data_IF_237861939353
#
_entry.id   IF_237861939353
#
_cell.length_a   1.000
_cell.length_b   1.000
_cell.length_c   1.000
_cell.angle_alpha   90.00
_cell.angle_beta   90.00
_cell.angle_gamma   90.00
#
_symmetry.space_group_name_H-M   'P 1'
#
loop_
_entity.id
_entity.type
_entity.pdbx_description
1 polymer ?
#
# COMPACT_ATOMS: atom_id res chain seq x y z
N UNK A 1 3.95 11.68 -15.92
CA UNK A 1 4.69 13.16 -15.42
C UNK A 1 5.85 12.47 -14.93
N UNK A 2 6.58 11.77 -14.99
CA UNK A 2 7.97 11.62 -14.20
C UNK A 2 9.06 12.47 -14.69
N UNK A 3 9.11 13.82 -13.64
CA UNK A 3 10.15 14.40 -14.06
C UNK A 3 11.63 13.86 -13.97
N UNK A 4 12.16 14.31 -14.91
CA UNK A 4 13.86 13.59 -14.86
C UNK A 4 14.85 14.32 -13.78
N UNK A 5 14.30 13.85 -12.24
CA UNK A 5 15.44 13.95 -11.52
C UNK A 5 16.37 13.24 -11.30
N UNK A 6 17.09 13.24 -12.42
CA UNK A 6 18.23 12.55 -12.78
C UNK A 6 19.63 12.80 -10.70
N UNK A 7 19.30 10.73 -10.79
CA UNK A 7 20.46 10.12 -9.81
C UNK A 7 21.06 11.11 -9.13
N UNK A 8 20.49 11.95 -8.07
CA UNK A 8 21.03 12.91 -7.11
C UNK A 8 20.55 12.39 -6.08
N UNK A 9 21.78 11.84 -5.05
CA UNK A 9 21.75 11.08 -3.70
C UNK A 9 20.37 10.14 -3.66
N UNK A 10 20.60 8.90 -4.08
CA UNK A 10 19.78 7.98 -2.92
C UNK A 10 20.91 7.67 -2.01
N UNK A 11 20.93 8.65 -1.29
CA UNK A 11 21.63 8.69 0.01
C UNK A 11 20.26 8.44 0.98
N UNK A 12 20.19 7.62 1.83
CA UNK A 12 19.31 7.03 3.04
C UNK A 12 18.82 8.67 4.02
N UNK A 13 18.71 9.42 3.95
CA UNK A 13 18.19 10.77 4.33
C UNK A 13 17.08 10.28 5.37
N UNK A 14 17.38 9.41 6.12
CA UNK A 14 16.64 9.00 7.21
C UNK A 14 16.03 10.50 7.78
N UNK A 15 15.07 10.59 7.52
CA UNK A 15 14.08 11.60 8.05
C UNK A 15 13.55 11.55 9.56
N UNK A 16 14.16 12.15 10.07
CA UNK A 16 13.39 12.48 11.17
C UNK A 16 12.37 12.82 11.56
N UNK A 17 11.07 12.14 12.19
CA UNK A 17 9.69 12.71 11.95
C UNK A 17 9.07 12.42 13.97
N UNK A 18 8.13 13.23 14.50
CA UNK A 18 7.66 12.77 15.88
C UNK A 18 6.17 12.16 15.30
N UNK A 19 5.18 12.13 16.09
CA UNK A 19 4.01 11.73 16.23
C UNK A 19 3.28 11.69 17.92
N UNK A 20 2.31 12.08 18.57
CA UNK A 20 1.69 12.31 19.03
C UNK A 20 0.80 11.81 19.58
N UNK A 21 0.70 10.74 20.65
CA UNK A 21 -0.19 9.69 21.16
C UNK A 21 -1.12 10.49 22.22
N UNK A 22 -1.94 10.99 22.17
CA UNK A 22 -2.92 12.17 23.05
C UNK A 22 -3.25 10.98 23.54
N UNK A 23 -3.76 10.90 24.85
CA UNK A 23 -4.47 9.73 25.72
C UNK A 23 -5.40 10.86 27.18
N UNK A 24 -6.26 10.21 27.19
CA UNK A 24 -6.85 10.82 28.85
C UNK A 24 -7.58 9.59 29.03
N UNK A 25 -7.66 9.16 30.83
CA UNK A 25 -8.13 7.80 31.05
C UNK A 25 -7.56 6.93 30.11
N UNK A 26 -9.14 6.20 29.95
CA UNK A 26 -8.94 4.90 29.07
C UNK A 26 -9.59 5.32 27.58
N UNK A 27 -9.32 6.88 26.90
CA UNK A 27 -9.17 6.44 25.56
C UNK A 27 -8.42 7.56 25.12
N UNK A 28 -8.20 7.07 24.21
CA UNK A 28 -6.87 7.90 22.92
C UNK A 28 -7.70 8.52 22.16
N UNK A 29 -7.13 9.45 21.58
CA UNK A 29 -7.34 10.35 20.60
C UNK A 29 -6.54 9.89 19.09
N UNK A 30 -7.53 9.96 18.37
CA UNK A 30 -6.97 8.96 16.70
C UNK A 30 -7.66 9.72 15.58
N UNK A 31 -7.20 9.28 14.74
CA UNK A 31 -7.60 10.46 13.23
C UNK A 31 -7.36 9.41 12.14
N UNK A 32 -8.54 9.23 11.18
CA UNK A 32 -8.47 8.42 9.75
C UNK A 32 -7.75 9.36 9.06
N UNK A 33 -6.90 9.50 8.12
CA UNK A 33 -6.61 10.26 7.30
C UNK A 33 -7.40 10.06 5.61
N UNK A 34 -7.31 10.96 5.17
CA UNK A 34 -7.90 11.57 3.79
C UNK A 34 -7.45 10.33 2.86
N UNK A 35 -8.51 9.84 1.92
CA UNK A 35 -8.35 8.96 1.16
C UNK A 35 -7.57 9.52 -0.27
N UNK A 36 -7.40 10.63 -0.59
CA UNK A 36 -6.62 11.01 -1.27
C UNK A 36 -5.51 11.55 -1.41
N UNK A 37 -4.77 11.67 0.03
CA UNK A 37 -3.49 11.60 0.54
C UNK A 37 -2.50 10.61 -0.35
N UNK A 38 -1.18 11.30 -0.67
CA UNK A 38 -0.05 10.56 -1.10
C UNK A 38 0.47 8.81 -0.35
N UNK A 39 0.59 9.53 1.27
CA UNK A 39 1.26 8.66 2.09
C UNK A 39 -0.25 8.11 3.13
N UNK A 40 -0.15 7.06 3.21
CA UNK A 40 -0.99 5.91 4.40
C UNK A 40 -2.89 6.59 3.70
N UNK A 41 -3.35 6.80 3.01
CA UNK A 41 -4.12 7.25 2.24
C UNK A 41 -5.50 6.44 2.87
N UNK A 42 -6.62 6.94 4.15
CA UNK A 42 -7.63 5.77 4.65
C UNK A 42 -7.05 5.52 5.71
N UNK A 43 -5.98 5.57 6.16
CA UNK A 43 -5.15 5.10 7.47
C UNK A 43 -5.86 5.41 9.07
N UNK A 44 -5.60 4.60 9.85
CA UNK A 44 -5.57 5.28 11.18
C UNK A 44 -4.03 5.66 11.81
N UNK A 45 -3.78 6.76 12.05
CA UNK A 45 -3.08 7.05 12.50
C UNK A 45 -2.98 7.99 13.61
N UNK A 46 -1.84 8.46 14.21
CA UNK A 46 -2.22 9.93 15.46
C UNK A 46 -1.22 10.69 14.66
N UNK A 47 -1.63 12.09 15.31
CA UNK A 47 -1.13 13.41 14.82
C UNK A 47 0.28 13.63 14.28
N UNK A 48 1.22 14.26 13.71
CA UNK A 48 2.44 14.37 13.69
C UNK A 48 3.17 14.52 12.18
N UNK A 49 4.02 14.65 12.35
CA UNK A 49 5.13 15.20 11.15
C UNK A 49 6.57 14.97 10.88
N UNK A 50 7.15 15.76 9.93
CA UNK A 50 8.47 15.84 9.84
C UNK A 50 9.60 17.22 10.58
N UNK A 51 10.55 16.67 11.29
CA UNK A 51 11.33 17.70 12.29
C UNK A 51 11.91 18.45 10.76
N UNK A 52 11.86 19.43 10.48
CA UNK A 52 12.29 20.61 9.80
C UNK A 52 13.24 21.33 10.25
N UNK A 53 13.79 22.13 9.26
CA UNK A 53 15.56 22.70 9.50
C UNK A 53 14.77 24.23 10.40
N UNK A 54 13.81 24.02 10.27
CA UNK A 54 12.95 25.87 11.24
C UNK A 54 12.77 25.10 12.60
N UNK A 55 12.52 23.83 12.96
CA UNK A 55 12.48 23.19 14.34
C UNK A 55 13.86 23.55 15.43
N UNK A 56 14.95 23.59 14.52
CA UNK A 56 16.20 23.87 15.17
C UNK A 56 16.44 24.71 16.25
N UNK A 57 17.39 24.93 17.11
CA UNK A 57 17.78 26.30 17.53
C UNK A 57 16.37 26.45 19.28
N UNK A 58 15.70 25.96 19.02
CA UNK A 58 14.72 26.08 19.86
C UNK A 58 14.73 25.17 21.79
N UNK A 59 14.84 26.06 22.73
CA UNK A 59 15.35 25.71 24.13
C UNK A 59 14.05 25.82 25.03
N UNK A 60 13.65 24.75 25.82
CA UNK A 60 12.77 24.58 26.10
C UNK A 60 13.08 24.57 27.91
N UNK A 61 13.04 25.17 28.54
CA UNK A 61 13.21 25.69 29.63
C UNK A 61 12.17 24.74 30.83
N UNK A 62 10.97 24.02 30.36
CA UNK A 62 9.90 23.43 31.21
C UNK A 62 10.65 21.95 31.70
N UNK A 63 10.24 21.41 32.67
CA UNK A 63 11.54 20.70 33.01
C UNK A 63 10.09 19.02 32.34
N UNK A 64 8.72 19.19 32.20
CA UNK A 64 8.39 18.26 30.89
C UNK A 64 8.79 17.66 29.86
N UNK A 65 9.24 18.93 29.35
CA UNK A 65 9.73 19.47 27.75
C UNK A 65 11.68 19.39 27.90
N UNK A 66 12.66 19.96 28.76
CA UNK A 66 13.54 20.06 28.55
C UNK A 66 14.25 18.63 28.90
N UNK A 67 13.79 17.31 28.68
CA UNK A 67 14.97 15.74 28.45
C UNK A 67 14.46 15.69 27.26
N UNK A 68 13.82 16.21 26.66
CA UNK A 68 13.61 15.72 24.93
C UNK A 68 14.52 16.71 24.13
N UNK A 69 15.30 15.97 22.88
CA UNK A 69 15.52 16.66 21.72
C UNK A 69 14.36 18.13 21.93
N UNK A 70 15.04 19.35 21.89
CA UNK A 70 14.08 20.63 21.27
C UNK A 70 13.54 20.65 20.01
N UNK A 71 14.88 20.18 18.90
CA UNK A 71 14.06 20.15 17.95
C UNK A 71 12.69 19.24 17.62
N UNK A 72 13.02 18.31 18.28
CA UNK A 72 11.52 17.38 18.03
C UNK A 72 10.43 17.83 18.75
N UNK A 73 10.35 17.87 20.20
CA UNK A 73 9.47 18.47 20.66
C UNK A 73 8.95 19.70 19.82
N UNK A 74 9.90 20.73 19.27
CA UNK A 74 9.34 22.23 18.45
C UNK A 74 8.64 21.91 17.26
N UNK A 75 9.04 20.13 16.74
CA UNK A 75 8.11 19.99 15.75
C UNK A 75 6.51 19.72 16.14
N UNK A 76 6.74 18.48 17.37
CA UNK A 76 6.05 18.26 17.72
C UNK A 76 4.57 18.70 18.17
N UNK A 77 5.29 20.47 19.09
CA UNK A 77 4.42 21.27 19.05
C UNK A 77 3.89 22.03 17.91
N UNK A 78 4.48 22.19 16.86
CA UNK A 78 4.10 22.61 15.22
C UNK A 78 2.80 21.60 14.76
N UNK A 79 3.43 20.30 14.93
CA UNK A 79 2.09 19.29 14.42
C UNK A 79 1.03 19.23 15.06
N UNK A 80 1.26 19.23 16.18
CA UNK A 80 -0.36 19.65 16.93
C UNK A 80 -0.63 20.42 16.51
N UNK A 81 -0.44 21.87 16.50
CA UNK A 81 -0.99 23.51 16.19
C UNK A 81 -1.63 23.64 14.71
N UNK A 82 -0.70 22.58 13.99
CA UNK A 82 -0.98 22.49 12.89
C UNK A 82 -2.22 21.56 12.19
N UNK A 83 -2.20 20.80 12.66
CA UNK A 83 -3.21 19.74 12.34
C UNK A 83 -4.60 19.51 13.22
N UNK A 84 -3.93 20.16 14.46
CA UNK A 84 -5.03 19.67 15.62
C UNK A 84 -6.12 21.33 16.14
N UNK A 85 -4.95 22.02 15.80
CA UNK A 85 -4.90 23.69 16.38
C UNK A 85 -5.23 23.32 18.06
N UNK A 86 -3.99 22.60 18.76
CA UNK A 86 -3.82 22.34 20.04
C UNK A 86 -2.45 22.74 20.49
N UNK A 87 -2.37 24.20 21.03
CA UNK A 87 -1.25 24.72 21.84
C UNK A 87 -0.66 24.12 22.87
N UNK A 88 0.43 22.46 22.69
CA UNK A 88 0.53 22.02 23.69
C UNK A 88 1.80 22.29 24.73
N UNK A 89 2.19 23.85 24.56
CA UNK A 89 3.02 24.74 25.25
C UNK A 89 1.91 25.40 26.42
N UNK A 90 0.56 26.02 25.72
CA UNK A 90 -0.21 26.56 26.37
C UNK A 90 -0.96 25.71 27.26
N UNK A 91 -1.32 24.15 26.81
CA UNK A 91 -1.81 23.18 27.82
C UNK A 91 -0.94 22.99 29.10
N UNK A 92 0.92 22.88 28.99
CA UNK A 92 1.59 22.48 29.90
C UNK A 92 1.20 23.61 31.05
N UNK A 93 1.67 24.91 30.26
CA UNK A 93 1.40 26.09 31.17
C UNK A 93 0.19 26.23 32.21
N UNK A 94 -0.79 26.20 31.40
CA UNK A 94 -2.12 25.73 32.29
C UNK A 94 -2.76 24.69 33.13
N UNK A 95 -1.37 24.21 33.38
CA UNK A 95 -1.39 22.17 33.93
C UNK A 95 -2.26 21.35 33.57
N UNK A 96 -2.68 21.36 32.29
CA UNK A 96 -3.95 20.32 31.38
C UNK A 96 -3.45 19.26 31.15
N UNK A 97 -1.68 19.47 31.09
CA UNK A 97 -0.53 17.75 30.63
C UNK A 97 -0.34 17.62 31.86
N UNK A 98 -0.69 16.01 32.00
CA UNK A 98 -0.44 15.26 33.28
C UNK A 98 1.41 14.53 33.06
N UNK A 99 1.64 14.15 32.21
CA UNK A 99 2.72 13.66 31.97
C UNK A 99 3.30 13.82 29.97
N UNK A 100 4.48 14.16 29.69
CA UNK A 100 5.00 13.49 28.24
C UNK A 100 5.87 12.33 28.34
N UNK A 101 5.61 11.47 27.46
CA UNK A 101 6.54 9.86 27.53
C UNK A 101 6.86 9.99 26.01
N UNK A 102 8.33 9.25 25.86
CA UNK A 102 9.17 8.47 24.23
C UNK A 102 8.45 7.36 24.72
N UNK A 103 7.19 7.05 23.84
CA UNK A 103 7.01 5.54 24.28
C UNK A 103 7.75 4.38 22.95
N UNK A 104 8.34 5.06 22.16
CA UNK A 104 8.88 4.08 21.02
C UNK A 104 9.68 4.56 20.10
N UNK A 105 10.26 4.32 19.42
CA UNK A 105 11.31 5.21 17.95
C UNK A 105 10.79 3.58 16.74
N UNK A 106 9.73 4.53 15.92
CA UNK A 106 10.06 3.08 14.45
C UNK A 106 10.58 4.13 13.55
N UNK A 107 11.60 2.79 13.06
CA UNK A 107 12.42 3.39 11.69
C UNK A 107 11.87 2.30 10.60
N UNK A 108 11.74 3.38 9.56
CA UNK A 108 10.78 2.49 8.12
C UNK A 108 12.02 1.39 7.99
N UNK A 109 11.48 0.54 7.04
CA UNK A 109 12.12 -1.16 7.06
C UNK A 109 12.57 -0.15 5.66
N UNK A 110 14.17 -1.35 5.46
CA UNK A 110 15.17 -0.28 4.43
C UNK A 110 14.56 -0.70 2.55
N UNK A 111 13.67 -1.53 2.17
CA UNK A 111 12.84 -1.80 1.51
C UNK A 111 12.20 -0.49 0.61
N UNK A 112 11.67 0.51 1.86
CA UNK A 112 10.87 1.50 1.67
C UNK A 112 11.92 2.98 1.06
N UNK A 113 11.02 3.49 -0.03
CA UNK A 113 12.16 4.44 -0.63
C UNK A 113 12.09 5.54 0.25
N UNK A 114 11.06 5.98 0.90
CA UNK A 114 11.21 7.40 1.88
C UNK A 114 11.08 6.67 3.59
N UNK A 115 12.46 6.95 4.33
CA UNK A 115 12.27 6.19 5.31
C UNK A 115 12.48 7.62 6.38
N UNK A 116 12.05 7.18 7.72
CA UNK A 116 11.33 7.58 8.94
C UNK A 116 12.01 6.81 10.01
N UNK A 117 12.72 8.28 10.79
CA UNK A 117 12.92 7.78 12.26
C UNK A 117 11.97 8.79 13.31
N UNK A 118 10.94 7.96 13.50
CA UNK A 118 9.66 8.72 13.74
C UNK A 118 10.01 8.33 15.06
N UNK A 119 9.85 9.49 15.99
CA UNK A 119 9.35 9.30 17.94
C UNK A 119 8.16 9.90 18.21
N UNK A 120 7.89 8.67 18.60
CA UNK A 120 6.45 8.58 19.28
C UNK A 120 6.54 9.08 20.90
N UNK A 121 5.39 10.16 21.00
CA UNK A 121 5.25 10.58 22.28
C UNK A 121 4.11 10.89 22.57
N UNK A 122 4.08 9.61 24.12
CA UNK A 122 2.72 10.04 24.75
C UNK A 122 2.21 11.25 25.06
N UNK A 123 1.41 11.80 25.16
CA UNK A 123 1.05 13.18 26.07
C UNK A 123 -0.14 12.60 26.63
N UNK A 124 -0.06 12.62 28.24
CA UNK A 124 -1.29 12.17 28.80
C UNK A 124 -1.85 13.73 29.09
N UNK A 125 -3.41 13.50 29.05
CA UNK A 125 -4.11 14.82 29.60
C UNK A 125 -4.87 14.90 30.54
N UNK A 126 -5.25 15.81 31.25
CA UNK A 126 -5.70 15.76 32.71
C UNK A 126 -7.47 15.76 32.32
N UNK A 127 -7.62 16.36 30.78
CA UNK A 127 -9.03 16.42 30.27
C UNK A 127 -8.79 16.95 28.91
N UNK A 128 -10.20 15.97 28.06
CA UNK A 128 -10.30 15.53 26.76
C UNK A 128 -9.92 16.99 26.25
N UNK A 129 -8.98 17.91 25.28
CA UNK A 129 -8.54 18.84 24.58
C UNK A 129 -9.96 18.67 23.33
N UNK A 130 -10.58 20.07 23.33
CA UNK A 130 -10.87 20.45 22.12
C UNK A 130 -10.30 20.79 21.01
N UNK A 131 -10.10 19.49 19.72
CA UNK A 131 -9.57 19.69 18.68
C UNK A 131 -9.87 20.14 17.43
N UNK A 132 -9.38 21.02 16.60
CA UNK A 132 -10.17 21.74 15.18
C UNK A 132 -9.15 21.08 14.52
N UNK A 133 -9.30 19.51 13.40
CA UNK A 133 -8.51 18.58 12.58
C UNK A 133 -8.60 19.46 11.33
N UNK A 134 -7.28 19.53 10.86
CA UNK A 134 -7.21 20.07 9.02
C UNK A 134 -7.89 18.90 8.28
N UNK A 135 -9.24 19.63 7.64
CA UNK A 135 -10.24 18.59 6.92
C UNK A 135 -9.27 18.30 5.56
N UNK A 136 -8.17 18.93 5.11
CA UNK A 136 -7.46 18.51 4.29
C UNK A 136 -6.80 17.54 3.79
N UNK A 137 -6.37 16.98 5.46
CA UNK A 137 -5.38 15.50 5.62
C UNK A 137 -6.15 14.52 6.38
N UNK A 138 -7.15 15.29 7.32
CA UNK A 138 -7.69 14.54 8.29
C UNK A 138 -9.29 14.33 7.72
N UNK A 139 -9.96 13.34 7.57
CA UNK A 139 -11.05 12.66 6.95
C UNK A 139 -12.21 12.71 8.36
N UNK A 140 -11.76 11.89 9.34
CA UNK A 140 -12.35 12.17 10.69
C UNK A 140 -11.15 11.75 11.75
N UNK A 141 -11.59 11.90 13.12
CA UNK A 141 -11.44 12.24 13.98
C UNK A 141 -12.13 12.11 15.47
N UNK A 142 -11.80 11.82 16.42
CA UNK A 142 -12.15 11.14 17.82
C UNK A 142 -11.56 10.84 18.78
N UNK A 143 -11.89 11.07 20.10
CA UNK A 143 -11.45 10.19 21.21
C UNK A 143 -12.23 8.75 21.34
N UNK A 144 -11.50 7.88 20.86
CA UNK A 144 -11.74 6.41 21.24
C UNK A 144 -11.90 5.81 22.64
N UNK A 145 -11.99 4.90 23.32
CA UNK A 145 -11.91 3.72 24.01
C UNK A 145 -10.49 2.81 23.49
N UNK A 146 -9.44 2.60 24.57
CA UNK A 146 -8.71 1.77 24.15
C UNK A 146 -9.09 0.63 23.43
N UNK A 147 -9.74 -0.19 23.84
CA UNK A 147 -10.11 -1.28 23.28
C UNK A 147 -11.18 -1.03 22.20
N UNK A 148 -11.83 -0.18 21.53
CA UNK A 148 -12.62 -0.08 20.60
C UNK A 148 -11.28 0.34 19.64
N UNK A 149 -10.40 0.81 19.96
CA UNK A 149 -9.37 1.31 18.82
C UNK A 149 -8.24 0.52 18.26
N UNK A 150 -8.03 -0.30 19.32
CA UNK A 150 -7.95 -1.93 18.92
C UNK A 150 -8.90 -2.65 18.02
N UNK A 151 -10.08 -2.72 18.22
CA UNK A 151 -11.57 -3.24 17.59
C UNK A 151 -11.35 -3.12 15.98
N UNK A 152 -10.75 -1.54 15.61
CA UNK A 152 -11.19 -0.88 14.12
C UNK A 152 -10.23 -1.55 13.51
N UNK A 153 -8.61 -2.47 14.28
CA UNK A 153 -7.77 -3.41 13.54
C UNK A 153 -7.87 -4.43 13.52
N UNK A 154 -8.68 -5.25 14.63
CA UNK A 154 -9.00 -6.60 14.71
C UNK A 154 -10.00 -6.58 14.05
N UNK A 155 -11.07 -5.93 13.44
CA UNK A 155 -12.23 -6.10 12.63
C UNK A 155 -12.10 -6.24 11.09
N UNK A 156 -10.88 -5.62 10.74
CA UNK A 156 -10.16 -5.21 9.43
C UNK A 156 -10.84 -4.07 9.09
N UNK A 157 -11.77 -3.42 9.48
CA UNK A 157 -12.29 -2.29 9.47
C UNK A 157 -10.94 -0.64 9.37
N UNK A 158 -10.25 -1.35 10.04
CA UNK A 158 -8.41 -0.28 10.42
C UNK A 158 -7.26 -0.78 9.76
N UNK A 159 -7.10 0.06 8.83
CA UNK A 159 -5.64 0.14 8.41
C UNK A 159 -5.22 0.78 9.09
N UNK A 160 -3.42 -0.13 9.36
CA UNK A 160 -2.51 0.48 10.54
C UNK A 160 -1.42 0.21 10.08
N UNK A 161 -0.38 1.44 10.06
CA UNK A 161 1.11 0.77 10.45
C UNK A 161 1.29 0.16 11.43
N UNK A 162 2.25 -0.76 10.96
CA UNK A 162 3.53 -1.16 12.08
C UNK A 162 3.73 -0.78 13.83
N UNK A 163 3.90 0.32 13.67
CA UNK A 163 3.90 0.95 15.17
C UNK A 163 2.49 1.44 15.53
N UNK A 164 1.91 1.80 15.00
CA UNK A 164 0.38 2.26 15.18
C UNK A 164 -0.72 1.26 16.02
N UNK A 165 -0.10 -0.34 15.08
CA UNK A 165 -1.13 -1.34 16.05
C UNK A 165 -0.22 -1.95 16.52
N UNK A 166 1.17 -1.61 16.88
CA UNK A 166 1.74 -2.17 18.31
C UNK A 166 1.22 -1.59 19.41
N UNK A 167 1.25 -0.18 18.85
CA UNK A 167 0.40 1.28 20.23
C UNK A 167 -0.46 0.57 20.13
N UNK A 168 -1.71 0.59 19.73
CA UNK A 168 -3.07 0.40 19.85
C UNK A 168 -3.00 -1.25 20.84
N UNK A 169 -2.47 -2.26 20.62
CA UNK A 169 -2.31 -3.47 21.12
C UNK A 169 -1.93 -3.16 22.52
N UNK A 170 -0.47 -2.57 22.67
CA UNK A 170 -0.25 -2.10 24.08
C UNK A 170 -1.21 -1.05 24.84
N UNK A 171 -1.64 -0.20 24.25
CA UNK A 171 -2.53 0.59 25.15
C UNK A 171 -4.05 0.35 25.46
N UNK A 172 -4.59 -0.96 25.00
CA UNK A 172 -5.25 -1.85 25.12
C UNK A 172 -4.94 -2.29 26.27
N UNK A 173 -3.91 -3.54 26.36
CA UNK A 173 -3.37 -3.98 27.39
C UNK A 173 -3.37 -3.05 28.82
N UNK A 174 -3.00 -2.26 28.55
CA UNK A 174 -2.54 -1.21 29.90
C UNK A 174 -2.01 0.20 29.41
N UNK A 175 -2.73 1.56 29.36
CA UNK A 175 -2.67 2.56 29.42
C UNK A 175 -1.20 3.46 29.39
N UNK A 176 -0.86 2.83 30.83
CA UNK A 176 0.55 3.19 31.14
C UNK A 176 1.62 2.79 30.40
N UNK A 177 1.43 1.40 29.64
CA UNK A 177 2.80 1.15 28.71
C UNK A 177 4.01 2.35 28.26
N UNK A 178 4.95 1.91 28.58
CA UNK A 178 6.30 3.12 28.31
C UNK A 178 7.24 2.17 28.94
N UNK A 179 8.50 2.12 28.01
CA UNK A 179 8.34 2.11 26.43
C UNK A 179 7.42 0.79 25.86
N UNK A 180 6.98 0.91 24.49
CA UNK A 180 6.39 -0.20 23.81
C UNK A 180 7.32 -1.13 23.18
N UNK A 181 7.23 -2.19 23.00
CA UNK A 181 8.12 -3.23 23.03
C UNK A 181 7.11 -4.86 22.36
N UNK A 182 7.77 -5.33 21.11
CA UNK A 182 8.44 -4.62 20.14
C UNK A 182 7.83 -3.48 19.77
N UNK A 183 8.53 -2.43 18.94
CA UNK A 183 7.69 -0.98 18.09
C UNK A 183 8.24 -1.28 16.68
N UNK A 184 9.38 -1.84 16.08
CA UNK A 184 9.24 -2.08 14.88
C UNK A 184 8.88 -3.56 14.29
N UNK A 185 9.19 -3.85 13.05
CA UNK A 185 9.04 -5.31 12.21
C UNK A 185 10.12 -5.97 13.05
N UNK A 186 10.07 -6.77 13.40
CA UNK A 186 11.41 -8.01 13.74
C UNK A 186 10.84 -8.90 13.02
N UNK A 187 12.75 -9.12 12.07
CA UNK A 187 12.95 -10.22 10.64
C UNK A 187 14.48 -9.87 10.97
N UNK A 188 14.86 -11.03 10.22
CA UNK A 188 16.46 -11.22 9.59
C UNK A 188 16.47 -10.59 8.19
N UNK A 189 16.66 -9.12 7.84
CA UNK A 189 16.58 -8.79 6.52
C UNK A 189 17.69 -9.11 5.25
N UNK A 190 18.64 -10.02 6.17
CA UNK A 190 19.45 -11.27 4.82
C UNK A 190 19.29 -12.16 4.91
N UNK A 191 17.95 -12.92 5.88
CA UNK A 191 17.43 -14.16 5.45
C UNK A 191 16.01 -14.30 5.15
N UNK A 192 14.97 -13.26 5.57
CA UNK A 192 14.00 -13.53 5.36
C UNK A 192 13.51 -12.23 4.82
N UNK A 193 12.40 -12.30 4.00
CA UNK A 193 11.69 -11.07 4.04
C UNK A 193 10.52 -10.63 4.78
N UNK A 194 9.97 -9.65 4.95
CA UNK A 194 9.36 -8.58 5.78
C UNK A 194 8.01 -9.46 5.04
N UNK A 195 7.38 -9.80 6.64
CA UNK A 195 5.78 -9.67 6.85
C UNK A 195 4.89 -8.39 7.15
N UNK A 196 4.56 -7.69 6.84
CA UNK A 196 3.38 -7.08 7.00
C UNK A 196 2.09 -7.35 6.98
N UNK A 197 1.43 -6.65 7.97
CA UNK A 197 -0.48 -6.96 8.06
C UNK A 197 -0.92 -5.65 8.32
N UNK A 198 -1.00 -4.71 7.72
CA UNK A 198 -1.66 -3.46 7.07
C UNK A 198 -3.32 -3.59 7.22
N UNK A 199 -3.55 -4.46 7.51
CA UNK A 199 -5.36 -4.68 7.50
C UNK A 199 -5.09 -6.01 8.15
N UNK A 200 -5.86 -6.49 9.23
CA UNK A 200 -5.82 -7.87 10.05
C UNK A 200 -6.12 -8.92 8.93
N UNK A 201 -5.51 -10.08 9.39
CA UNK A 201 -5.50 -11.67 8.53
C UNK A 201 -5.10 -11.08 6.98
N UNK A 202 -4.82 -10.08 6.12
CA UNK A 202 -3.90 -9.71 5.16
C UNK A 202 -2.43 -9.76 5.22
N UNK A 203 -1.72 -10.66 4.78
CA UNK A 203 -0.52 -10.94 4.93
C UNK A 203 0.04 -10.06 3.70
N UNK A 204 1.31 -9.31 3.91
CA UNK A 204 2.03 -9.11 2.64
C UNK A 204 3.38 -9.17 2.80
N UNK A 205 3.95 -9.63 1.52
CA UNK A 205 5.59 -9.93 1.73
C UNK A 205 6.32 -9.29 0.47
N UNK A 206 6.54 -7.71 0.70
CA UNK A 206 7.21 -7.40 -0.55
C UNK A 206 8.38 -7.77 -0.93
N UNK A 207 8.63 -8.35 -2.03
CA UNK A 207 9.46 -9.23 -2.63
C UNK A 207 10.07 -8.46 -3.62
N UNK A 208 10.96 -8.29 -3.62
CA UNK A 208 11.92 -7.45 -4.88
C UNK A 208 11.84 -8.71 -5.98
N UNK A 209 11.61 -7.94 -7.06
CA UNK A 209 10.67 -8.69 -8.13
C UNK A 209 11.39 -8.42 -9.42
N UNK A 210 11.28 -8.82 -10.68
CA UNK A 210 11.66 -8.08 -12.12
C UNK A 210 10.05 -7.25 -12.53
N UNK A 211 9.57 -6.43 -11.92
CA UNK A 211 8.53 -5.46 -12.28
C UNK A 211 9.53 -4.17 -13.30
N UNK A 212 8.51 -3.65 -13.76
CA UNK A 212 8.85 -2.43 -14.28
C UNK A 212 9.06 -1.06 -13.06
N UNK A 213 10.06 0.21 -13.89
CA UNK A 213 10.09 1.34 -13.36
C UNK A 213 8.98 1.79 -13.21
N UNK A 214 8.80 2.53 -11.83
CA UNK A 214 9.48 2.66 -10.73
C UNK A 214 9.23 1.78 -9.71
N UNK A 215 8.44 0.40 -9.71
CA UNK A 215 8.19 -0.42 -9.34
C UNK A 215 10.09 -1.09 -9.07
N UNK A 216 10.00 -1.69 -7.59
CA UNK A 216 11.15 -2.53 -6.93
C UNK A 216 10.65 -3.64 -6.54
N UNK A 217 9.37 -3.89 -6.28
CA UNK A 217 8.62 -4.89 -5.41
C UNK A 217 7.64 -5.45 -6.12
N UNK A 218 7.24 -6.21 -5.75
CA UNK A 218 5.46 -7.59 -5.96
C UNK A 218 5.23 -7.57 -4.32
N UNK A 219 4.30 -6.70 -3.94
CA UNK A 219 3.88 -7.29 -2.56
C UNK A 219 2.85 -8.60 -2.72
N UNK A 220 3.47 -9.49 -2.56
CA UNK A 220 3.21 -11.12 -2.89
C UNK A 220 2.05 -11.23 -1.43
N UNK A 221 0.79 -11.23 -1.77
CA UNK A 221 -0.83 -10.90 -0.54
C UNK A 221 -0.29 -12.79 -0.19
N UNK A 222 -0.41 -12.56 1.09
CA UNK A 222 -0.93 -14.17 2.19
C UNK A 222 -2.53 -13.96 2.56
N UNK A 223 -3.50 -14.86 2.02
CA UNK A 223 -4.82 -14.64 2.54
C UNK A 223 -4.93 -16.31 2.47
N UNK A 224 -5.79 -16.22 4.02
CA UNK A 224 -6.60 -17.69 3.92
C UNK A 224 -6.75 -17.72 5.79
N UNK A 225 -7.33 -18.34 6.69
CA UNK A 225 -7.84 -18.41 7.75
C UNK A 225 -8.76 -19.69 8.46
N UNK A 226 -8.28 -19.84 9.70
CA UNK A 226 -9.09 -21.09 9.88
C UNK A 226 -8.96 -22.10 9.50
N UNK A 227 -9.85 -22.92 8.95
CA UNK A 227 -9.43 -24.01 8.60
C UNK A 227 -9.50 -24.17 6.64
N UNK A 228 -9.56 -22.92 5.90
CA UNK A 228 -9.54 -22.50 4.89
C UNK A 228 -8.22 -22.43 4.31
N UNK A 229 -8.45 -22.96 2.87
CA UNK A 229 -6.42 -22.84 2.42
C UNK A 229 -6.22 -21.78 2.41
N UNK A 230 -4.85 -21.96 2.92
CA UNK A 230 -3.68 -20.30 2.69
C UNK A 230 -3.39 -20.43 1.49
N UNK A 231 -3.14 -19.42 0.94
CA UNK A 231 -2.88 -18.86 -0.32
C UNK A 231 -1.70 -17.82 -0.41
N UNK A 232 -0.62 -17.95 -1.19
CA UNK A 232 0.51 -16.60 -1.44
C UNK A 232 0.34 -16.69 -2.60
N UNK A 233 -0.32 -15.07 -2.88
CA UNK A 233 -0.92 -14.81 -4.39
C UNK A 233 0.81 -14.20 -4.70
N UNK A 234 0.80 -14.13 -6.43
CA UNK A 234 2.49 -13.80 -6.95
C UNK A 234 2.95 -13.64 -6.42
N UNK A 235 4.11 -14.76 -6.18
CA UNK A 235 5.02 -14.88 -5.66
C UNK A 235 6.50 -14.80 -6.98
N UNK A 236 6.97 -13.72 -6.91
CA UNK A 236 8.02 -13.77 -8.01
C UNK A 236 9.26 -13.45 -7.33
N UNK A 237 10.31 -13.65 -6.53
CA UNK A 237 11.37 -13.76 -6.54
C UNK A 237 12.14 -13.24 -7.31
N UNK A 238 13.17 -12.25 -7.36
CA UNK A 238 13.92 -11.13 -8.69
C UNK A 238 14.84 -12.64 -8.44
N UNK A 239 15.69 -13.13 -7.70
CA UNK A 239 16.70 -14.33 -7.81
C UNK A 239 16.81 -14.89 -6.72
N UNK A 240 17.97 -16.00 -6.80
CA UNK A 240 18.22 -17.54 -6.33
C UNK A 240 17.97 -16.54 -4.29
N UNK A 241 18.85 -15.62 -4.14
CA UNK A 241 18.90 -15.01 -2.71
C UNK A 241 17.60 -14.84 -2.44
N UNK A 242 17.14 -14.23 -2.95
CA UNK A 242 15.65 -13.62 -2.79
C UNK A 242 14.37 -14.64 -2.65
N UNK A 243 14.96 -15.92 -3.34
CA UNK A 243 14.00 -17.08 -3.28
C UNK A 243 14.14 -17.96 -2.31
N UNK A 244 15.41 -17.62 -1.57
CA UNK A 244 15.84 -18.53 -0.50
C UNK A 244 15.31 -17.88 0.97
N UNK A 245 15.33 -16.01 0.70
CA UNK A 245 14.74 -15.77 1.93
C UNK A 245 13.09 -16.04 1.91
N UNK A 246 12.52 -15.80 1.18
CA UNK A 246 10.86 -16.53 0.27
C UNK A 246 10.74 -17.42 1.00
N UNK A 247 11.61 -19.03 0.93
CA UNK A 247 11.44 -20.11 1.75
C UNK A 247 11.83 -20.05 3.30
N UNK A 248 12.67 -19.31 3.92
CA UNK A 248 12.77 -18.81 5.25
C UNK A 248 11.84 -18.26 5.74
N UNK A 249 10.80 -17.28 5.23
CA UNK A 249 9.54 -16.91 5.54
C UNK A 249 8.45 -17.43 5.61
N UNK A 250 7.97 -18.39 4.47
CA UNK A 250 7.09 -19.38 4.18
C UNK A 250 7.36 -20.46 5.64
N UNK A 251 8.34 -20.89 6.44
CA UNK A 251 8.81 -21.46 7.71
C UNK A 251 7.84 -21.18 8.94
N UNK A 252 7.16 -19.66 9.05
CA UNK A 252 6.40 -19.10 9.94
C UNK A 252 5.13 -19.51 9.41
N UNK A 253 5.06 -18.89 8.24
CA UNK A 253 4.01 -18.72 7.46
C UNK A 253 3.49 -19.62 6.52
N UNK A 254 3.34 -20.50 7.11
CA UNK A 254 3.24 -21.95 5.85
C UNK A 254 1.83 -21.76 4.78
N UNK A 255 1.94 -22.14 3.43
CA UNK A 255 0.67 -22.20 2.37
C UNK A 255 0.20 -23.32 2.07
N UNK A 256 -0.99 -23.44 1.81
CA UNK A 256 -1.63 -24.88 1.00
C UNK A 256 -1.79 -24.55 -0.67
N UNK A 257 -1.14 -23.31 -1.07
CA UNK A 257 -0.60 -23.06 -2.78
C UNK A 257 -0.75 -21.93 -3.08
N UNK A 258 -0.17 -21.64 -4.57
CA UNK A 258 0.13 -20.25 -4.93
C UNK A 258 -0.88 -19.86 -6.12
N UNK A 259 -1.14 -18.70 -5.73
CA UNK A 259 -2.34 -18.16 -6.78
C UNK A 259 -1.72 -17.19 -7.81
N UNK A 260 -1.84 -16.91 -8.97
CA UNK A 260 -1.30 -16.43 -9.81
C UNK A 260 -2.37 -15.45 -10.43
N UNK A 261 -2.03 -14.27 -10.25
CA UNK A 261 -3.45 -12.98 -11.13
C UNK A 261 -3.09 -13.01 -12.16
N UNK A 262 -1.68 -12.71 -12.65
CA UNK A 262 -2.26 -12.63 -14.38
C UNK A 262 -0.42 -13.20 -14.59
N UNK A 263 -0.26 -13.40 -16.27
CA UNK A 263 0.83 -13.94 -16.62
C UNK A 263 2.13 -12.97 -16.77
N UNK A 264 2.11 -11.93 -16.37
CA UNK A 264 3.17 -11.50 -16.33
C UNK A 264 4.61 -11.31 -15.32
N UNK A 265 5.67 -11.70 -16.15
CA UNK A 265 6.92 -12.24 -14.89
C UNK A 265 7.05 -12.01 -13.39
N UNK A 266 6.82 -10.61 -13.66
CA UNK A 266 6.97 -9.96 -11.33
C UNK A 266 5.80 -10.67 -11.03
N UNK A 267 5.01 -11.39 -11.19
CA UNK A 267 3.68 -12.11 -10.58
C UNK A 267 4.06 -13.81 -10.69
N UNK A 268 4.95 -14.26 -11.41
CA UNK A 268 5.30 -15.53 -11.08
C UNK A 268 6.41 -16.12 -11.35
N UNK A 269 7.40 -15.54 -12.08
CA UNK A 269 8.98 -16.08 -12.74
C UNK A 269 9.26 -17.08 -11.64
N UNK A 270 8.94 -17.12 -10.52
CA UNK A 270 9.59 -17.93 -9.59
C UNK A 270 8.68 -18.43 -8.61
N UNK A 271 7.45 -18.74 -8.97
CA UNK A 271 6.46 -19.02 -8.35
C UNK A 271 6.05 -20.79 -8.51
N UNK A 272 6.34 -21.67 -9.78
CA UNK A 272 6.90 -22.66 -10.40
C UNK A 272 7.76 -23.21 -9.56
N UNK A 273 8.64 -23.02 -8.86
CA UNK A 273 10.25 -23.38 -8.34
C UNK A 273 10.26 -23.66 -7.03
N UNK A 274 8.88 -22.42 -6.45
CA UNK A 274 8.30 -22.78 -4.93
C UNK A 274 7.23 -23.65 -4.96
N UNK A 275 6.05 -23.72 -6.17
CA UNK A 275 5.41 -24.85 -5.98
C UNK A 275 5.76 -26.17 -5.91
N UNK A 276 6.69 -26.67 -6.79
CA UNK A 276 7.48 -27.42 -6.84
C UNK A 276 8.49 -28.41 -5.68
N UNK A 277 9.05 -26.69 -5.25
CA UNK A 277 9.98 -27.46 -3.80
C UNK A 277 9.09 -27.45 -2.55
N UNK A 278 7.95 -26.91 -2.45
CA UNK A 278 7.15 -27.33 -1.68
C UNK A 278 5.69 -27.97 -1.53
N UNK A 279 6.12 -29.10 -3.16
CA UNK A 279 4.85 -29.47 -3.15
C UNK A 279 3.25 -29.45 -2.97
N UNK A 280 3.08 -27.57 -3.43
CA UNK A 280 1.69 -27.12 -3.35
C UNK A 280 1.76 -26.76 -5.09
N UNK A 281 -0.22 -26.78 -4.97
CA UNK A 281 -0.73 -26.15 -6.32
C UNK A 281 -0.86 -25.24 -6.77
N UNK A 282 -1.08 -24.78 -8.06
CA UNK A 282 -0.30 -23.67 -8.33
C UNK A 282 -2.05 -23.43 -8.95
N UNK A 283 -2.36 -21.96 -8.97
CA UNK A 283 -4.14 -21.50 -9.01
C UNK A 283 -4.31 -20.26 -10.11
N UNK A 284 -4.61 -20.23 -11.12
CA UNK A 284 -4.71 -19.34 -12.21
C UNK A 284 -6.14 -19.53 -13.25
N UNK A 285 -6.14 -18.70 -13.90
CA UNK A 285 -7.57 -18.27 -14.62
C UNK A 285 -6.87 -19.20 -16.01
N UNK A 286 -7.97 -19.81 -16.58
CA UNK A 286 -7.78 -20.38 -18.03
C UNK A 286 -6.45 -19.49 -19.13
N UNK A 287 -6.92 -18.53 -19.01
CA UNK A 287 -5.88 -17.48 -20.05
C UNK A 287 -4.75 -17.30 -19.27
N UNK A 288 -4.80 -16.76 -18.00
CA UNK A 288 -2.79 -17.07 -17.69
C UNK A 288 -2.37 -18.31 -17.90
N UNK A 289 -3.06 -19.48 -17.42
CA UNK A 289 -2.67 -20.49 -18.06
C UNK A 289 -1.65 -20.73 -19.53
N UNK A 290 -2.68 -20.53 -20.19
CA UNK A 290 -2.37 -20.36 -21.75
C UNK A 290 -1.10 -19.50 -21.56
N UNK A 291 -1.02 -18.23 -21.75
CA UNK A 291 -0.28 -17.33 -21.85
C UNK A 291 1.12 -17.69 -21.54
N UNK A 292 0.95 -18.25 -20.02
CA UNK A 292 2.66 -19.04 -19.17
C UNK A 292 3.11 -19.66 -20.49
N UNK A 293 2.29 -20.85 -20.58
CA UNK A 293 2.88 -21.99 -21.26
C UNK A 293 3.14 -21.60 -22.61
N UNK A 294 2.69 -20.31 -23.58
CA UNK A 294 2.91 -19.85 -24.86
C UNK A 294 4.32 -18.92 -24.40
N UNK A 295 4.45 -18.64 -23.39
CA UNK A 295 6.04 -17.43 -23.36
C UNK A 295 6.75 -18.42 -22.46
N UNK A 296 6.58 -19.50 -21.62
CA UNK A 296 7.86 -19.85 -21.10
C UNK A 296 7.83 -21.38 -21.23
N UNK A 297 7.34 -21.73 -22.35
CA UNK A 297 7.45 -23.67 -22.73
C UNK A 297 6.39 -24.18 -22.24
N UNK A 298 6.13 -25.22 -22.60
CA UNK A 298 5.16 -25.72 -22.56
C UNK A 298 5.29 -27.01 -21.25
N UNK A 299 6.29 -26.73 -20.74
CA UNK A 299 6.89 -27.65 -19.28
C UNK A 299 7.05 -26.91 -18.41
N UNK A 300 6.60 -25.53 -18.66
CA UNK A 300 6.67 -24.44 -17.38
C UNK A 300 6.38 -24.78 -16.40
N UNK A 301 5.03 -25.34 -16.60
CA UNK A 301 4.34 -25.73 -15.13
C UNK A 301 4.18 -27.11 -15.11
N UNK A 302 5.48 -28.05 -15.17
CA UNK A 302 5.56 -29.78 -15.34
C UNK A 302 6.11 -29.80 -13.72
N UNK A 303 5.50 -31.04 -13.62
CA UNK A 303 5.70 -31.18 -12.11
C UNK A 303 4.97 -30.66 -10.71
N UNK A 304 3.78 -29.51 -11.35
CA UNK A 304 2.71 -28.86 -10.64
C UNK A 304 1.39 -29.24 -10.97
N UNK A 305 0.00 -29.29 -9.74
CA UNK A 305 -0.85 -29.36 -9.85
C UNK A 305 -1.44 -28.13 -10.38
N UNK A 306 -1.95 -27.86 -11.53
CA UNK A 306 -2.77 -26.72 -11.60
C UNK A 306 -3.90 -26.62 -11.68
N UNK A 307 -4.96 -26.00 -10.91
CA UNK A 307 -6.07 -25.74 -10.33
C UNK A 307 -6.63 -24.39 -11.66
N UNK A 308 -7.84 -24.55 -12.01
CA UNK A 308 -8.40 -23.13 -12.86
C UNK A 308 -9.52 -22.45 -11.98
N UNK A 309 -9.02 -21.11 -11.75
CA UNK A 309 -10.36 -20.54 -11.19
C UNK A 309 -10.74 -19.51 -11.83
N UNK A 310 -12.38 -18.75 -11.56
CA UNK A 310 -12.87 -18.17 -12.59
C UNK A 310 -13.65 -17.28 -11.59
N UNK A 311 -14.29 -16.33 -12.36
CA UNK A 311 -15.46 -15.36 -11.65
C UNK A 311 -16.30 -16.15 -10.71
N UNK A 312 -16.20 -15.68 -9.19
CA UNK A 312 -17.05 -15.87 -8.56
C UNK A 312 -16.77 -17.34 -7.45
N UNK A 313 -15.68 -17.82 -7.95
CA UNK A 313 -14.83 -18.90 -7.23
C UNK A 313 -14.86 -18.55 -6.22
N UNK A 314 -15.44 -19.04 -4.64
CA UNK A 314 -14.55 -19.04 -3.24
C UNK A 314 -13.80 -19.56 -3.30
N UNK A 315 -12.44 -18.54 -2.93
CA UNK A 315 -11.24 -19.62 -2.87
C UNK A 315 -10.61 -20.18 -1.43
N UNK A 316 -11.22 -18.71 -0.36
CA UNK A 316 -10.59 -18.96 0.93
C UNK A 316 -11.53 -18.26 1.78
N UNK A 317 -11.05 -17.44 2.96
CA UNK A 317 -11.75 -16.86 3.81
C UNK A 317 -10.71 -15.84 4.37
N UNK A 318 -11.58 -15.04 4.95
CA UNK A 318 -11.03 -13.73 5.99
C UNK A 318 -11.46 -13.28 6.85
N UNK A 319 -11.28 -13.01 7.82
CA UNK A 319 -11.96 -13.15 9.28
C UNK A 319 -12.79 -13.75 8.98
N UNK A 320 -13.50 -14.65 8.84
CA UNK A 320 -14.23 -16.14 8.97
C UNK A 320 -15.09 -15.55 7.64
N UNK A 321 -14.67 -14.52 6.89
CA UNK A 321 -15.54 -13.95 5.80
C UNK A 321 -15.13 -15.13 4.31
N UNK A 322 -16.00 -15.14 3.58
CA UNK A 322 -15.71 -15.70 2.39
C UNK A 322 -15.00 -14.94 1.11
N UNK A 323 -13.94 -15.42 0.36
CA UNK A 323 -13.45 -14.53 -0.43
C UNK A 323 -13.74 -14.83 -1.73
N UNK A 324 -14.06 -14.14 -2.32
CA UNK A 324 -13.92 -14.53 -4.14
C UNK A 324 -12.94 -14.00 -5.35
N UNK A 325 -13.04 -14.73 -5.69
CA UNK A 325 -12.64 -14.76 -7.63
C UNK A 325 -12.54 -13.41 -8.13
N UNK A 326 -12.45 -12.62 -8.32
CA UNK A 326 -13.05 -11.50 -9.78
C UNK A 326 -12.52 -11.42 -11.20
N UNK A 327 -12.64 -11.56 -11.86
CA UNK A 327 -12.09 -12.05 -13.66
C UNK A 327 -12.29 -9.71 -13.57
N UNK A 328 -10.74 -9.33 -14.21
CA UNK A 328 -10.10 -8.06 -13.90
C UNK A 328 -9.45 -7.35 -15.39
N UNK A 329 -10.17 -7.90 -16.71
CA UNK A 329 -9.74 -7.30 -17.78
C UNK A 329 -9.62 -6.47 -18.29
N UNK A 330 -8.31 -6.07 -18.99
CA UNK A 330 -8.24 -4.94 -19.62
C UNK A 330 -6.49 -5.11 -19.35
N UNK A 331 -5.73 -4.64 -18.32
CA UNK A 331 -4.21 -4.81 -18.25
C UNK A 331 -4.16 -6.36 -19.10
N UNK A 332 -4.50 -7.28 -18.22
CA UNK A 332 -4.48 -8.81 -18.84
C UNK A 332 -5.65 -9.44 -19.07
N UNK A 333 -5.75 -10.09 -20.75
CA UNK A 333 -7.28 -10.99 -19.98
C UNK A 333 -7.66 -12.16 -19.70
N UNK A 334 -6.81 -12.75 -18.65
CA UNK A 334 -6.69 -13.45 -18.00
C UNK A 334 -6.67 -12.92 -16.16
N UNK A 335 -6.44 -11.93 -16.24
CA UNK A 335 -5.90 -10.98 -14.71
C UNK A 335 -7.13 -11.43 -13.94
N UNK A 336 -7.23 -12.04 -12.75
CA UNK A 336 -8.27 -11.56 -11.33
C UNK A 336 -7.41 -11.31 -10.21
N UNK A 337 -8.79 -10.79 -9.33
CA UNK A 337 -8.43 -10.62 -8.25
C UNK A 337 -9.01 -10.48 -7.10
N UNK A 338 -9.26 -10.56 -5.90
CA UNK A 338 -9.66 -11.39 -4.76
C UNK A 338 -10.24 -10.10 -4.33
N UNK A 339 -11.88 -10.49 -3.44
CA UNK A 339 -12.47 -9.80 -2.33
C UNK A 339 -13.92 -10.66 -1.36
N UNK A 340 -13.74 -10.08 -0.53
CA UNK A 340 -14.91 -10.16 0.20
C UNK A 340 -16.32 -10.01 -0.37
N UNK A 341 -17.72 -10.95 0.13
CA UNK A 341 -18.56 -10.31 -0.62
C UNK A 341 -18.73 -8.76 -0.02
N UNK A 342 -18.30 -8.46 1.38
CA UNK A 342 -18.77 -7.09 1.86
C UNK A 342 -18.14 -6.20 1.32
N UNK A 343 -17.18 -6.12 0.34
CA UNK A 343 -16.42 -5.53 -0.46
C UNK A 343 -14.89 -3.98 0.42
N UNK A 344 -14.90 -5.22 1.97
CA UNK A 344 -14.49 -4.72 2.84
C UNK A 344 -12.74 -4.06 2.20
N UNK A 345 -12.26 -4.93 1.44
CA UNK A 345 -10.94 -4.90 0.46
C UNK A 345 -11.32 -5.08 -0.78
N UNK A 346 -10.56 -4.76 -2.06
CA UNK A 346 -10.37 -5.29 -3.18
C UNK A 346 -8.82 -5.49 -3.79
N UNK A 347 -8.59 -7.18 -3.38
CA UNK A 347 -7.01 -7.04 -4.19
C UNK A 347 -7.61 -6.87 -6.05
N UNK A 348 -7.28 -5.79 -6.59
CA UNK A 348 -7.17 -5.42 -7.73
C UNK A 348 -5.90 -5.55 -8.88
N UNK A 349 -5.04 -6.03 -7.82
CA UNK A 349 -4.05 -6.81 -8.69
C UNK A 349 -2.98 -5.56 -9.58
N UNK A 350 -3.04 -5.36 -10.82
CA UNK A 350 -2.28 -4.61 -11.76
C UNK A 350 -3.38 -4.16 -12.44
N UNK A 351 -4.20 -3.82 -11.98
CA UNK A 351 -5.59 -2.59 -12.59
C UNK A 351 -5.26 -1.17 -12.33
N UNK A 352 -4.65 -1.04 -11.08
CA UNK A 352 -3.97 0.45 -10.61
C UNK A 352 -2.38 0.45 -9.83
N UNK A 353 -2.00 1.00 -9.10
CA UNK A 353 -0.95 1.05 -8.35
C UNK A 353 -0.45 2.29 -8.18
N UNK A 354 -0.47 2.94 -6.49
CA UNK A 354 0.02 4.14 -5.96
C UNK A 354 0.80 4.97 -6.53
N UNK A 355 1.77 4.57 -7.46
CA UNK A 355 2.61 5.14 -7.72
C UNK A 355 3.24 5.62 -9.07
N UNK A 356 2.49 4.71 -10.06
CA UNK A 356 2.45 5.32 -11.45
C UNK A 356 0.96 4.79 -12.54
N UNK A 357 0.80 5.17 -13.47
CA UNK A 357 -0.35 4.62 -14.17
C UNK A 357 0.18 3.31 -15.00
N UNK A 358 -0.61 2.06 -14.87
CA UNK A 358 -0.36 0.90 -15.52
C UNK A 358 0.04 0.97 -16.48
N UNK A 359 0.47 -0.25 -17.27
CA UNK A 359 0.75 0.13 -18.95
C UNK A 359 -0.55 -0.90 -19.58
N UNK A 360 -1.04 -0.73 -20.20
CA UNK A 360 -1.87 -1.60 -21.17
C UNK A 360 -1.53 -2.21 -22.72
N UNK A 361 -0.67 -3.78 -22.15
CA UNK A 361 -0.01 -3.99 -23.13
C UNK A 361 -1.04 -4.78 -24.54
N UNK A 362 -0.07 -4.99 -25.43
CA UNK A 362 -0.95 -5.98 -26.62
C UNK A 362 0.29 -7.31 -26.59
N UNK A 363 -0.15 -8.22 -27.16
CA UNK A 363 -1.86 -8.44 -27.35
C UNK A 363 -2.61 -8.85 -26.66
N UNK A 364 -2.47 -8.96 -25.22
CA UNK A 364 -2.66 -9.46 -24.16
C UNK A 364 -4.38 -8.06 -23.19
N UNK A 365 -3.37 -6.73 -23.47
CA UNK A 365 -4.74 -5.75 -22.95
C UNK A 365 -5.61 -4.91 -23.68
N UNK A 366 -6.41 -4.54 -23.23
CA UNK A 366 -7.50 -3.70 -24.08
C UNK A 366 -8.17 -2.97 -22.88
N UNK A 367 -7.53 -2.10 -24.12
CA UNK A 367 -8.17 -0.18 -23.02
C UNK A 367 -9.64 -0.48 -23.24
N UNK A 368 -10.69 -0.67 -23.89
CA UNK A 368 -11.90 -0.79 -23.45
C UNK A 368 -12.80 -1.61 -21.97
N UNK A 369 -11.67 -2.79 -22.22
CA UNK A 369 -12.29 -3.68 -21.14
C UNK A 369 -11.60 -3.04 -19.97
N UNK A 370 -10.33 -2.69 -19.95
CA UNK A 370 -9.57 -1.91 -19.06
C UNK A 370 -10.67 -0.77 -18.45
N UNK A 371 -10.95 0.34 -18.59
CA UNK A 371 -12.30 1.20 -18.64
C UNK A 371 -13.29 1.01 -18.11
N UNK A 372 -13.96 -0.76 -18.68
CA UNK A 372 -14.96 -0.95 -17.86
C UNK A 372 -14.94 -1.62 -16.77
N UNK A 373 -13.37 -2.27 -16.69
CA UNK A 373 -13.10 -3.11 -15.16
C UNK A 373 -12.60 -1.86 -13.99
N UNK A 374 -12.54 -0.64 -14.60
CA UNK A 374 -12.03 0.45 -13.63
C UNK A 374 -13.87 1.07 -13.36
N UNK A 375 -14.90 0.99 -13.98
CA UNK A 375 -15.72 1.46 -13.58
C UNK A 375 -16.84 0.27 -12.27
N UNK A 376 -16.87 -0.69 -13.31
CA UNK A 376 -17.33 -1.90 -12.71
C UNK A 376 -17.14 -2.28 -11.10
N UNK A 377 -15.66 -1.54 -11.00
CA UNK A 377 -15.13 -1.68 -9.65
C UNK A 377 -15.46 -0.61 -8.52
N UNK A 378 -15.00 0.78 -9.04
CA UNK A 378 -15.67 2.18 -8.84
C UNK A 378 -17.15 1.92 -7.67
N UNK A 379 -17.71 1.31 -9.28
CA UNK A 379 -19.58 1.14 -8.59
C UNK A 379 -19.46 -0.05 -7.10
N UNK A 380 -18.93 -0.71 -7.62
CA UNK A 380 -18.68 -2.10 -5.98
C UNK A 380 -18.16 -1.18 -4.77
N UNK A 381 -17.48 0.00 -4.90
CA UNK A 381 -17.28 1.07 -3.48
C UNK A 381 -16.69 -0.14 -2.97
N UNK A 382 -15.31 -0.81 -3.02
CA UNK A 382 -14.66 -1.23 -1.91
C UNK A 382 -13.96 -0.37 -1.11
N UNK A 383 -14.07 -0.79 0.13
CA UNK A 383 -13.96 0.46 1.42
C UNK A 383 -12.33 0.39 1.15
N UNK A 384 -11.37 -0.52 0.46
CA UNK A 384 -10.10 -0.57 0.25
C UNK A 384 -9.65 -1.08 -1.05
N UNK A 385 -8.50 -0.20 -1.66
CA UNK A 385 -7.93 -1.15 -3.12
C UNK A 385 -6.36 -1.43 -2.54
N UNK A 386 -6.66 -2.46 -2.80
CA UNK A 386 -5.17 -3.60 -2.49
C UNK A 386 -4.70 -3.98 -4.18
N UNK A 387 -2.98 -3.21 -4.22
CA UNK A 387 -2.59 -3.75 -5.83
C UNK A 387 -1.60 -4.65 -5.21
N UNK A 388 -0.75 -5.39 -6.32
CA UNK A 388 0.26 -6.12 -6.56
C UNK A 388 1.61 -4.85 -6.19
N UNK A 389 1.41 -3.84 -6.25
CA UNK A 389 2.29 -2.81 -5.93
C UNK A 389 2.35 -2.03 -5.09
N UNK A 390 2.76 -1.50 -3.91
CA UNK A 390 3.04 -0.41 -3.03
C UNK A 390 1.61 -0.70 -1.70
N UNK A 391 1.21 -0.03 -0.66
CA UNK A 391 0.85 -0.06 0.53
C UNK A 391 -0.92 -0.55 -0.55
N UNK A 392 -2.13 -0.82 0.62
CA UNK A 392 -3.65 -0.32 0.75
C UNK A 392 -3.90 1.08 0.47
N UNK A 393 -5.05 1.14 -0.30
CA UNK A 393 -5.43 2.46 -0.77
C UNK A 393 -6.89 2.65 0.42
N UNK A 394 -7.38 3.74 0.97
CA UNK A 394 -8.88 3.37 1.38
C UNK A 394 -10.15 4.08 0.34
N UNK A 395 -10.49 3.53 0.04
CA UNK A 395 -11.61 4.07 -0.58
C UNK A 395 -11.24 3.83 -1.95
N UNK A 396 -12.08 4.48 -3.28
CA UNK A 396 -11.88 4.21 -4.66
C UNK A 396 -11.31 5.18 -5.10
N UNK A 397 -10.68 6.58 -4.84
CA UNK A 397 -10.15 7.06 -5.26
C UNK A 397 -9.33 7.24 -5.89
N UNK A 398 -8.48 6.27 -5.83
CA UNK A 398 -7.04 6.06 -6.76
C UNK A 398 -7.66 5.55 -8.24
N UNK A 399 -8.76 4.79 -8.53
CA UNK A 399 -9.21 3.86 -9.55
C UNK A 399 -10.00 5.23 -10.42
N UNK A 400 -11.07 6.20 -9.45
CA UNK A 400 -11.51 7.25 -10.02
C UNK A 400 -10.44 7.97 -10.89
N UNK A 401 -9.65 8.68 -9.92
CA UNK A 401 -8.53 9.25 -10.61
C UNK A 401 -7.34 8.68 -11.40
N UNK A 402 -7.48 7.33 -11.32
CA UNK A 402 -6.99 6.60 -12.70
C UNK A 402 -8.18 7.01 -14.05
N UNK A 403 -9.00 6.29 -13.99
CA UNK A 403 -10.19 6.43 -14.72
C UNK A 403 -10.53 8.11 -15.37
N UNK A 404 -10.53 8.88 -14.91
CA UNK A 404 -10.36 10.13 -15.53
C UNK A 404 -9.21 10.87 -16.00
N UNK A 405 -7.89 10.39 -15.23
CA UNK A 405 -6.87 10.32 -15.93
C UNK A 405 -6.27 9.89 -17.19
N UNK A 406 -7.10 8.48 -17.56
CA UNK A 406 -7.05 8.05 -18.87
C UNK A 406 -8.10 8.45 -19.94
N UNK A 407 -9.43 9.19 -18.94
CA UNK A 407 -10.48 9.99 -20.27
C UNK A 407 -9.65 11.38 -20.63
N UNK A 408 -8.51 12.06 -19.98
CA UNK A 408 -8.56 13.32 -20.17
C UNK A 408 -7.48 13.09 -21.47
N UNK A 409 -6.50 11.85 -21.43
CA UNK A 409 -5.45 10.92 -22.14
C UNK A 409 -6.30 10.86 -23.66
N UNK A 410 -7.60 10.12 -23.70
CA UNK A 410 -8.14 10.22 -24.77
C UNK A 410 -8.60 11.32 -25.47
N UNK A 411 -9.27 12.11 -24.27
CA UNK A 411 -9.37 13.50 -25.16
C UNK A 411 -8.47 14.10 -25.79
N UNK A 412 -7.43 14.46 -25.13
CA UNK A 412 -5.91 14.60 -25.86
C UNK A 412 -5.78 13.95 -27.32
N UNK A 413 -5.74 12.59 -27.42
CA UNK A 413 -5.19 11.72 -28.64
C UNK A 413 -6.95 12.63 -29.37
N UNK A 414 -7.77 12.51 -29.13
CA UNK A 414 -8.68 13.13 -30.61
C UNK A 414 -8.62 14.36 -30.61
N UNK A 415 -8.59 15.60 -29.92
CA UNK A 415 -8.01 16.80 -30.11
C UNK A 415 -6.86 17.18 -31.29
N UNK A 416 -6.21 15.96 -30.94
CA UNK A 416 -4.40 15.83 -31.94
C UNK A 416 -5.19 15.32 -33.36
N UNK A 417 -5.60 14.34 -33.06
CA UNK A 417 -6.87 13.27 -34.40
C UNK A 417 -6.82 14.52 -35.44
N UNK A 418 -8.15 15.19 -34.55
CA UNK A 418 -9.04 16.43 -35.37
C UNK A 418 -8.02 17.33 -35.86
N UNK A 419 -6.78 17.85 -35.65
CA UNK A 419 -5.77 18.82 -35.82
C UNK A 419 -4.87 18.39 -37.04
N UNK A 420 -5.29 16.66 -37.15
CA UNK A 420 -4.56 15.83 -38.27
C UNK A 420 -3.46 15.18 -37.73
N UNK A 421 -3.21 15.43 -36.78
CA UNK A 421 -1.36 14.69 -36.20
C UNK A 421 -1.53 12.95 -36.24
N UNK A 422 -0.62 12.38 -36.87
CA UNK A 422 -0.32 11.14 -37.07
C UNK A 422 -0.07 10.70 -35.58
N UNK A 423 0.26 9.26 -35.72
CA UNK A 423 0.42 8.01 -34.77
C UNK A 423 1.96 9.09 -34.08
N UNK A 424 2.86 8.59 -34.22
CA UNK A 424 4.34 9.37 -34.07
C UNK A 424 4.26 10.91 -33.55
N UNK A 425 3.67 11.44 -34.17
CA UNK A 425 3.30 12.87 -33.82
C UNK A 425 2.38 13.55 -32.53
N UNK A 426 1.52 12.59 -32.26
CA UNK A 426 0.72 12.53 -30.76
C UNK A 426 1.58 11.86 -30.04
N UNK A 427 2.47 10.81 -30.24
CA UNK A 427 3.26 10.37 -29.28
C UNK A 427 4.50 11.02 -28.33
N UNK A 428 5.03 11.78 -29.42
CA UNK A 428 5.81 13.04 -29.39
C UNK A 428 5.52 14.13 -28.80
N UNK A 429 4.09 14.49 -28.97
CA UNK A 429 3.17 15.74 -28.34
C UNK A 429 3.05 15.47 -26.98
N UNK A 430 2.49 14.28 -26.98
CA UNK A 430 1.84 13.57 -25.56
C UNK A 430 3.27 13.18 -24.07
N UNK A 431 3.92 12.77 -24.80
CA UNK A 431 5.38 12.01 -23.94
C UNK A 431 6.83 12.92 -24.09
N UNK A 432 6.26 14.04 -24.05
CA UNK A 432 7.82 14.89 -24.10
C UNK A 432 8.49 15.24 -23.04
N UNK A 433 9.57 14.73 -23.29
CA UNK A 433 10.47 14.38 -21.59
C UNK A 433 10.50 13.04 -21.47
N UNK A 434 9.89 12.17 -21.80
CA UNK A 434 9.74 10.66 -21.10
C UNK A 434 11.23 10.23 -21.95
N UNK A 435 11.67 9.55 -20.94
CA UNK A 435 13.04 8.40 -21.47
C UNK A 435 12.93 7.97 -22.76
N UNK A 436 13.56 7.86 -24.04
CA UNK A 436 13.72 7.35 -24.88
C UNK A 436 13.17 5.46 -24.98
N UNK A 437 13.60 4.99 -23.80
CA UNK A 437 13.32 3.57 -23.31
C UNK A 437 12.02 3.19 -22.88
N UNK A 438 11.32 4.11 -22.73
CA UNK A 438 10.05 3.93 -22.64
C UNK A 438 8.74 4.78 -23.66
N UNK A 439 9.49 4.90 -24.65
CA UNK A 439 8.72 5.53 -25.66
C UNK A 439 7.71 4.29 -26.40
N UNK A 440 8.52 3.10 -26.62
CA UNK A 440 7.74 1.88 -26.92
C UNK A 440 6.74 1.61 -26.05
N UNK A 441 6.54 1.29 -24.69
CA UNK A 441 4.91 1.58 -23.81
C UNK A 441 4.47 2.93 -24.13
N UNK A 442 5.18 3.79 -24.59
CA UNK A 442 4.37 5.04 -24.44
C UNK A 442 3.71 4.90 -25.86
N UNK A 443 3.76 4.30 -27.01
CA UNK A 443 3.19 4.39 -27.95
C UNK A 443 2.07 3.44 -28.09
N UNK A 444 2.60 2.61 -27.70
CA UNK A 444 1.66 1.43 -27.26
C UNK A 444 0.60 1.73 -26.70
N UNK A 445 0.65 2.74 -25.39
CA UNK A 445 -0.60 2.94 -25.26
C UNK A 445 -1.19 4.11 -25.76
N UNK A 446 -0.80 5.24 -26.77
CA UNK A 446 -1.61 5.82 -27.92
C UNK A 446 -2.37 4.99 -28.75
N UNK A 447 -1.51 3.48 -29.06
CA UNK A 447 -2.30 2.68 -30.14
C UNK A 447 -3.27 2.11 -29.50
N UNK A 448 -3.90 1.93 -28.23
CA UNK A 448 -4.28 1.26 -27.24
C UNK A 448 -5.72 2.10 -26.98
N UNK A 449 -5.60 3.48 -26.99
CA UNK A 449 -6.71 4.50 -26.76
C UNK A 449 -6.89 4.63 -28.40
N UNK A 450 -5.94 4.19 -29.59
CA UNK A 450 -7.01 4.69 -30.72
C UNK A 450 -7.79 3.50 -30.84
N UNK A 451 -7.46 2.42 -30.66
CA UNK A 451 -8.10 1.25 -30.75
C UNK A 451 -9.32 1.23 -30.42
N UNK A 452 -9.61 1.64 -29.22
CA UNK A 452 -10.78 1.81 -28.19
C UNK A 452 -11.62 2.61 -29.23
N UNK A 453 -11.28 4.08 -29.44
CA UNK A 453 -11.86 4.89 -30.23
C UNK A 453 -12.58 4.17 -31.37
N UNK A 454 -12.29 3.15 -32.04
CA UNK A 454 -12.48 2.68 -33.30
C UNK A 454 -11.38 3.21 -34.18
N UNK A 455 -10.55 3.84 -34.32
CA UNK A 455 -9.02 3.78 -35.54
C UNK A 455 -8.33 2.39 -35.51
N UNK A 456 -7.79 2.24 -37.28
CA UNK A 456 -7.24 1.34 -37.57
C UNK A 456 -5.58 1.75 -36.63
N UNK A 457 -5.30 0.66 -36.41
CA UNK A 457 -3.60 1.14 -35.48
C UNK A 457 -2.69 0.39 -36.45
#
# INVERSE_FOLDING_TARGET
MVSSETKLNREDIMREAVTAVLVHGDEVFVIKRQNYLRAFPGYYAFPGGKVDEEDAGFVYQHPQLAEFRPERIRALVRELDEELGFDLEQAIEQNQVEEIDLIGVAVTPAFERVRFHAHYYKVVLKSKALFRPDVNEIAWSGWLHKDEFLARYESGEGMMVVPIMHTARALARDMASSPIEPFNLEYDEERELAYLELIRGLGYIPTPSNTLPPAEYTYALMIGDGDAPRYLVDPAPASDQVLERMFNTLKDHPVDGILITHHHPDHHERAPDIARQLGLPMLCSKNTRQRLLERNGADYLDGIEVRHVQEGDQLTQWLGRDVHCYELPGHDDGMIGLAPEDMSWFFVADLVQPMATVVIPEPEGDMQDYFDTLQRIIDLQPGVVVSSHGIPMGGTHVLEKTLQHRQEREAQIVAMLNAGDDLDQIVKRLYRGVDQKLLPLAEQNVRQHLRKLGHAV
#
